data_IF_071986785742
#
_entry.id   IF_071986785742
#
_cell.length_a   1.000
_cell.length_b   1.000
_cell.length_c   1.000
_cell.angle_alpha   90.00
_cell.angle_beta   90.00
_cell.angle_gamma   90.00
#
_symmetry.space_group_name_H-M   'P 1'
#
loop_
_entity.id
_entity.type
_entity.pdbx_description
1 polymer ?
#
# COMPACT_ATOMS: atom_id res chain seq x y z
N UNK A 1 49.14 13.73 58.09
CA UNK A 1 47.72 13.13 59.20
C UNK A 1 46.37 14.69 58.46
N UNK A 2 45.27 13.93 58.42
CA UNK A 2 44.40 14.88 57.89
C UNK A 2 43.64 16.42 58.59
N UNK A 3 43.03 16.99 57.99
CA UNK A 3 41.93 17.05 57.39
C UNK A 3 41.78 18.30 56.03
N UNK A 4 41.60 18.26 54.90
CA UNK A 4 40.33 19.39 54.57
C UNK A 4 39.64 19.22 53.44
N UNK A 5 38.01 18.82 53.09
CA UNK A 5 37.46 18.95 51.87
C UNK A 5 37.70 20.25 51.01
N UNK A 6 37.01 19.85 49.71
CA UNK A 6 36.02 20.66 48.68
C UNK A 6 35.31 20.39 48.17
N UNK A 7 34.32 19.86 48.12
CA UNK A 7 33.12 19.36 47.19
C UNK A 7 32.67 20.44 46.39
N UNK A 8 32.66 19.60 44.92
CA UNK A 8 32.02 20.31 43.88
C UNK A 8 31.23 18.93 43.23
N UNK A 9 30.14 19.10 43.05
CA UNK A 9 29.40 18.47 42.60
C UNK A 9 28.83 18.57 41.18
N UNK A 10 28.73 17.67 40.49
CA UNK A 10 27.62 17.51 38.92
C UNK A 10 28.07 18.34 37.74
N UNK A 11 28.43 17.52 37.13
CA UNK A 11 28.17 17.79 35.80
C UNK A 11 28.01 16.42 34.83
N UNK A 12 26.59 15.81 35.32
CA UNK A 12 26.16 14.52 34.40
C UNK A 12 26.29 14.93 33.05
N UNK A 13 27.09 15.06 31.72
CA UNK A 13 26.74 15.55 30.75
C UNK A 13 26.08 14.17 29.65
N UNK A 14 24.89 13.87 29.94
CA UNK A 14 24.15 13.49 28.59
C UNK A 14 25.02 12.87 27.34
N UNK A 15 26.11 12.55 26.83
CA UNK A 15 26.28 12.21 25.64
C UNK A 15 25.50 11.84 24.65
N UNK A 16 24.55 12.50 24.18
CA UNK A 16 23.40 11.85 23.19
C UNK A 16 24.62 11.88 21.67
N UNK A 17 24.38 10.19 21.83
CA UNK A 17 24.90 9.65 20.98
C UNK A 17 24.55 9.93 19.62
N UNK A 18 25.81 10.81 19.05
CA UNK A 18 25.76 11.52 17.41
C UNK A 18 26.08 10.61 16.18
N UNK A 19 25.73 9.23 16.52
CA UNK A 19 25.54 8.10 15.69
C UNK A 19 24.13 7.81 14.96
N UNK A 20 24.09 7.65 13.93
CA UNK A 20 22.79 7.33 13.01
C UNK A 20 22.37 6.00 13.19
N UNK A 21 21.32 5.16 13.71
CA UNK A 21 21.37 3.95 13.90
C UNK A 21 21.80 2.90 13.15
N UNK A 22 21.93 1.94 13.02
CA UNK A 22 22.23 0.94 11.83
C UNK A 22 21.42 0.22 11.58
N UNK A 23 21.03 -0.13 10.36
CA UNK A 23 19.93 -0.50 9.37
C UNK A 23 20.54 -2.02 8.40
N UNK A 24 19.62 -3.03 8.65
CA UNK A 24 20.30 -3.82 7.50
C UNK A 24 18.57 -4.46 6.44
N UNK A 25 19.18 -4.80 5.49
CA UNK A 25 17.59 -5.00 4.87
C UNK A 25 17.74 -6.33 3.89
N UNK A 26 16.66 -7.02 4.46
CA UNK A 26 16.36 -8.35 3.72
C UNK A 26 15.32 -8.50 2.99
N UNK A 27 15.67 -9.13 1.72
CA UNK A 27 14.21 -9.44 0.33
C UNK A 27 13.78 -10.93 0.15
N UNK A 28 12.65 -11.00 0.29
CA UNK A 28 11.92 -12.10 -0.05
C UNK A 28 10.63 -11.94 -1.04
N UNK A 29 11.05 -12.98 -2.07
CA UNK A 29 9.78 -13.05 -3.13
C UNK A 29 9.12 -14.73 -3.50
N UNK A 30 8.29 -14.83 -3.80
CA UNK A 30 8.14 -16.22 -4.35
C UNK A 30 9.21 -16.08 -5.33
N UNK A 31 9.62 -17.95 -5.76
CA UNK A 31 10.17 -18.52 -7.07
C UNK A 31 9.83 -17.91 -8.42
N UNK A 32 8.46 -17.46 -8.47
CA UNK A 32 7.56 -16.88 -9.63
C UNK A 32 6.92 -15.87 -9.37
N UNK A 33 7.33 -14.85 -10.32
CA UNK A 33 6.59 -13.51 -10.60
C UNK A 33 6.15 -13.83 -11.90
N UNK A 34 5.02 -13.11 -11.84
CA UNK A 34 4.33 -12.89 -13.16
C UNK A 34 4.78 -11.52 -13.76
N UNK A 35 4.49 -11.59 -14.97
CA UNK A 35 4.74 -10.32 -15.99
C UNK A 35 3.58 -9.61 -16.23
N UNK A 36 2.47 -9.99 -16.03
CA UNK A 36 1.19 -9.32 -16.10
C UNK A 36 1.15 -8.77 -14.59
N UNK A 37 -0.03 -7.48 -14.35
CA UNK A 37 -0.12 -7.16 -13.23
C UNK A 37 -1.12 -7.86 -12.74
N UNK A 38 -0.51 -8.72 -11.78
CA UNK A 38 -1.66 -9.27 -10.79
C UNK A 38 -1.43 -8.58 -9.50
N UNK A 39 -2.30 -7.85 -9.52
CA UNK A 39 -2.33 -7.01 -8.51
C UNK A 39 -2.80 -7.57 -6.78
N UNK A 40 -3.36 -8.82 -6.70
CA UNK A 40 -3.49 -9.20 -5.66
C UNK A 40 -2.54 -10.82 -5.72
N UNK A 41 -1.57 -10.56 -6.37
CA UNK A 41 -0.66 -11.96 -6.14
C UNK A 41 0.19 -11.68 -4.44
N UNK A 42 -0.16 -13.09 -3.79
CA UNK A 42 0.54 -13.17 -2.79
C UNK A 42 2.62 -13.36 -2.80
N UNK A 43 2.62 -13.29 -4.23
CA UNK A 43 3.95 -12.84 -4.77
C UNK A 43 5.05 -11.60 -4.79
N UNK A 44 4.29 -10.68 -4.08
CA UNK A 44 4.85 -9.04 -4.45
C UNK A 44 6.70 -9.56 -3.32
N UNK A 45 7.36 -8.29 -3.47
CA UNK A 45 8.89 -8.25 -3.42
C UNK A 45 8.81 -7.57 -1.86
N UNK A 46 8.77 -8.78 -0.80
CA UNK A 46 8.98 -8.19 0.75
C UNK A 46 10.25 -7.66 0.82
N UNK A 47 10.45 -6.27 1.66
CA UNK A 47 11.92 -5.67 1.64
C UNK A 47 11.57 -5.86 3.44
N UNK A 48 12.40 -6.27 4.37
CA UNK A 48 12.65 -6.64 5.01
C UNK A 48 13.74 -5.60 6.05
N UNK A 49 13.58 -4.39 6.95
CA UNK A 49 13.88 -3.30 7.09
C UNK A 49 14.70 -3.43 8.82
N UNK A 50 16.12 -3.71 8.69
CA UNK A 50 16.18 -4.30 10.11
C UNK A 50 17.34 -3.16 11.11
N UNK A 51 16.67 -3.03 12.35
CA UNK A 51 17.61 -2.03 13.14
C UNK A 51 18.44 -2.82 13.88
N UNK A 52 19.76 -2.80 14.04
CA UNK A 52 20.59 -3.32 14.74
C UNK A 52 19.83 -2.91 16.00
N UNK A 53 20.52 -3.91 17.22
CA UNK A 53 20.68 -3.43 18.32
C UNK A 53 22.06 -2.60 18.75
N UNK A 54 21.65 -1.20 19.37
CA UNK A 54 23.09 -0.15 19.43
C UNK A 54 22.49 0.03 20.67
N UNK A 55 23.29 1.58 21.11
CA UNK A 55 23.41 1.28 23.14
C UNK A 55 22.53 2.41 23.01
N UNK A 56 21.35 2.82 22.44
CA UNK A 56 20.39 3.76 21.92
C UNK A 56 19.00 2.53 22.49
N UNK A 57 18.36 3.10 23.12
CA UNK A 57 17.17 2.23 23.52
C UNK A 57 15.79 3.32 23.19
N UNK A 58 16.12 4.35 22.12
CA UNK A 58 15.37 5.17 21.75
C UNK A 58 15.08 4.77 20.17
N UNK A 59 13.44 4.82 20.13
CA UNK A 59 13.16 4.76 18.75
C UNK A 59 13.56 5.38 17.42
N UNK A 60 13.61 4.89 16.33
CA UNK A 60 14.20 5.78 15.14
C UNK A 60 12.92 5.83 14.69
N UNK A 61 12.65 7.30 14.14
CA UNK A 61 11.98 7.39 12.82
C UNK A 61 12.13 7.70 11.56
N UNK A 62 12.17 7.18 10.54
CA UNK A 62 13.06 7.01 9.33
C UNK A 62 11.42 7.56 8.45
N UNK A 63 12.05 8.03 6.70
CA UNK A 63 11.00 8.17 5.79
C UNK A 63 11.23 7.30 4.90
N UNK A 64 10.33 6.19 4.67
CA UNK A 64 10.80 5.40 3.43
C UNK A 64 9.60 5.36 2.82
N UNK A 65 9.54 4.78 1.62
CA UNK A 65 8.57 4.35 0.75
C UNK A 65 8.75 3.61 -0.75
N UNK A 66 8.62 1.80 -0.09
CA UNK A 66 8.88 0.89 -0.82
C UNK A 66 9.16 0.84 -2.45
N UNK A 67 7.72 1.58 -2.79
CA UNK A 67 7.53 1.67 -3.95
C UNK A 67 8.23 2.79 -4.78
N UNK A 68 9.07 3.50 -4.21
CA UNK A 68 10.08 4.53 -4.94
C UNK A 68 10.94 4.50 -4.18
N UNK A 69 11.34 4.40 -2.90
CA UNK A 69 12.64 4.07 -2.69
C UNK A 69 13.32 2.93 -2.74
N UNK A 70 12.71 1.77 -3.00
CA UNK A 70 12.77 0.24 -3.41
C UNK A 70 13.59 0.77 -4.89
N UNK A 71 13.04 1.18 -5.89
CA UNK A 71 13.04 1.12 -7.12
C UNK A 71 12.93 2.32 -8.04
N UNK A 72 13.61 3.55 -7.78
CA UNK A 72 13.63 4.77 -8.50
C UNK A 72 15.01 5.46 -8.36
N UNK A 73 15.74 5.59 -7.29
CA UNK A 73 17.41 5.60 -7.35
C UNK A 73 18.04 5.11 -5.63
N UNK A 74 19.05 4.67 -5.51
CA UNK A 74 19.68 3.61 -6.47
C UNK A 74 18.49 2.67 -7.44
N UNK A 75 17.68 2.49 -6.50
CA UNK A 75 16.58 1.39 -6.67
C UNK A 75 17.31 -0.14 -7.04
N UNK A 76 16.23 -1.80 -6.82
CA UNK A 76 16.95 -2.59 -7.26
C UNK A 76 17.34 -2.74 -8.79
N UNK A 77 18.58 -3.43 -9.01
CA UNK A 77 19.12 -4.18 -10.04
C UNK A 77 18.49 -4.90 -11.16
N UNK A 78 17.93 -5.02 -11.50
CA UNK A 78 17.38 -6.91 -12.45
C UNK A 78 18.69 -7.13 -13.34
N UNK A 79 18.83 -8.53 -13.20
CA UNK A 79 19.78 -9.06 -13.85
C UNK A 79 18.93 -10.32 -14.11
N UNK A 80 19.72 -11.02 -15.68
CA UNK A 80 19.04 -11.91 -16.21
C UNK A 80 19.70 -13.24 -16.67
N UNK A 81 19.85 -14.46 -15.92
CA UNK A 81 20.15 -15.58 -16.52
C UNK A 81 19.85 -15.99 -17.42
N UNK A 82 20.76 -15.88 -18.65
CA UNK A 82 20.98 -16.56 -19.63
C UNK A 82 20.77 -18.13 -19.25
N UNK A 83 20.70 -18.66 -20.53
CA UNK A 83 20.65 -20.28 -20.67
C UNK A 83 21.78 -20.83 -21.12
N UNK A 84 22.91 -19.83 -21.11
CA UNK A 84 24.24 -20.46 -21.06
C UNK A 84 25.42 -20.07 -19.89
N UNK A 85 24.30 -19.68 -19.09
CA UNK A 85 24.67 -19.83 -17.67
C UNK A 85 25.50 -18.20 -17.41
N UNK A 86 25.40 -17.32 -18.52
CA UNK A 86 25.58 -15.53 -18.27
C UNK A 86 24.45 -14.78 -16.92
N UNK A 87 25.43 -14.40 -16.21
CA UNK A 87 24.23 -13.45 -15.72
C UNK A 87 24.85 -11.74 -16.20
N UNK A 88 23.47 -11.16 -16.97
CA UNK A 88 23.67 -9.76 -17.36
C UNK A 88 22.73 -8.68 -16.85
N UNK A 89 23.19 -7.65 -16.39
CA UNK A 89 22.27 -6.73 -16.04
C UNK A 89 21.51 -5.65 -17.08
N UNK A 90 20.18 -5.63 -16.83
CA UNK A 90 19.18 -4.84 -17.57
C UNK A 90 19.16 -3.48 -17.08
N UNK A 91 19.25 -2.94 -18.42
CA UNK A 91 19.24 -1.15 -18.18
C UNK A 91 17.80 -0.99 -17.97
N UNK A 92 16.92 -1.06 -16.86
CA UNK A 92 15.75 -0.57 -16.46
C UNK A 92 15.46 1.43 -16.33
N UNK A 93 14.86 2.11 -16.96
CA UNK A 93 14.80 3.60 -16.91
C UNK A 93 13.97 3.59 -15.73
N UNK A 94 14.77 3.21 -14.68
CA UNK A 94 14.54 3.88 -13.10
C UNK A 94 13.87 5.28 -13.31
N UNK A 95 13.93 6.13 -13.89
CA UNK A 95 13.72 7.89 -14.52
C UNK A 95 12.37 7.90 -14.59
N UNK A 96 11.59 6.95 -15.63
CA UNK A 96 10.46 7.49 -15.58
C UNK A 96 9.29 6.72 -14.32
N UNK A 97 9.76 6.18 -13.60
CA UNK A 97 9.26 5.96 -12.37
C UNK A 97 9.26 7.06 -11.14
N UNK A 98 8.29 7.95 -11.72
CA UNK A 98 7.65 9.10 -10.46
C UNK A 98 8.65 9.24 -9.17
N UNK A 99 9.80 10.34 -9.62
CA UNK A 99 10.13 11.02 -8.91
C UNK A 99 9.45 11.54 -7.86
N UNK A 100 8.94 11.16 -6.50
CA UNK A 100 8.42 12.11 -5.91
C UNK A 100 9.75 13.31 -5.27
N UNK A 101 9.28 14.02 -5.81
CA UNK A 101 10.28 14.98 -5.01
C UNK A 101 10.64 15.79 -3.97
N UNK A 102 9.62 14.39 -2.92
CA UNK A 102 9.26 14.29 -1.73
C UNK A 102 10.52 13.80 -0.70
N UNK A 103 11.03 12.70 -1.19
CA UNK A 103 11.93 11.55 -0.44
C UNK A 103 13.32 12.86 -0.11
N UNK A 104 13.50 14.24 -0.34
CA UNK A 104 14.47 15.00 0.13
C UNK A 104 13.69 16.47 1.00
N UNK A 105 12.76 16.89 0.57
CA UNK A 105 11.58 17.86 1.50
C UNK A 105 11.29 17.20 2.73
N UNK A 106 11.66 18.72 3.70
CA UNK A 106 11.63 18.03 5.20
C UNK A 106 9.74 18.05 4.85
N UNK A 107 9.00 17.19 5.83
CA UNK A 107 7.52 16.37 5.74
C UNK A 107 6.86 16.40 7.27
N UNK A 108 6.00 16.90 7.11
CA UNK A 108 5.35 16.96 8.62
C UNK A 108 5.04 15.91 8.85
N UNK A 109 4.99 15.49 9.77
CA UNK A 109 4.34 14.15 10.65
C UNK A 109 2.78 14.17 11.00
N UNK A 110 2.32 13.60 9.91
CA UNK A 110 0.85 13.56 10.93
C UNK A 110 -0.03 12.83 10.90
N UNK A 111 -0.99 12.66 11.31
CA UNK A 111 -1.97 11.29 11.42
C UNK A 111 -2.73 10.67 10.94
N UNK A 112 -2.12 10.89 9.73
CA UNK A 112 -2.61 10.28 8.78
C UNK A 112 -1.33 9.01 8.55
N UNK A 113 -1.43 7.72 9.33
CA UNK A 113 -0.11 7.26 9.89
C UNK A 113 -0.12 5.87 8.65
N UNK A 114 1.03 5.57 8.19
CA UNK A 114 1.53 4.41 7.76
C UNK A 114 2.44 4.36 6.56
N UNK A 115 1.91 5.32 5.37
CA UNK A 115 2.41 4.99 3.92
C UNK A 115 3.82 5.54 3.51
N UNK A 116 4.45 6.43 4.87
CA UNK A 116 5.96 7.12 4.41
C UNK A 116 6.59 7.50 5.77
N UNK A 117 5.92 7.05 6.82
CA UNK A 117 7.33 7.19 8.24
C UNK A 117 6.94 6.01 9.34
N UNK A 118 8.09 5.51 9.03
CA UNK A 118 8.36 4.18 10.08
C UNK A 118 8.90 4.39 11.03
N UNK A 119 8.65 3.69 12.54
CA UNK A 119 9.03 4.38 13.95
C UNK A 119 9.68 2.44 13.95
N UNK A 120 11.25 2.69 14.30
CA UNK A 120 11.80 1.21 14.55
C UNK A 120 12.49 1.04 15.84
N UNK A 121 12.20 0.08 16.39
CA UNK A 121 12.56 0.03 17.75
C UNK A 121 13.78 -0.55 17.90
N UNK A 122 14.95 -0.56 18.83
CA UNK A 122 16.24 -0.88 18.65
C UNK A 122 16.14 -2.68 18.70
N UNK A 123 16.79 -3.61 17.68
CA UNK A 123 16.66 -4.68 17.45
C UNK A 123 15.41 -5.42 16.55
N UNK A 124 14.24 -4.38 16.42
CA UNK A 124 12.93 -4.82 15.75
C UNK A 124 13.44 -4.12 13.86
N UNK A 125 12.06 -4.92 13.72
CA UNK A 125 12.15 -5.19 12.42
C UNK A 125 10.80 -4.39 11.60
N UNK A 126 10.87 -4.05 10.47
CA UNK A 126 9.51 -3.91 9.66
C UNK A 126 9.48 -4.18 8.50
N UNK A 127 8.93 -4.82 7.60
CA UNK A 127 8.39 -5.77 6.71
C UNK A 127 7.74 -4.74 5.78
N UNK A 128 7.70 -4.39 4.45
CA UNK A 128 6.81 -3.50 3.66
C UNK A 128 6.99 -4.58 2.14
N UNK A 129 5.97 -4.62 1.55
CA UNK A 129 5.46 -5.57 0.34
C UNK A 129 5.46 -4.67 -0.72
N UNK A 130 5.86 -4.33 -1.74
CA UNK A 130 5.74 -3.82 -3.04
C UNK A 130 5.58 -5.05 -4.01
N UNK A 131 5.18 -4.48 -5.23
CA UNK A 131 4.63 -5.13 -6.66
C UNK A 131 5.64 -4.62 -7.05
N UNK A 132 6.69 -5.55 -8.23
CA UNK A 132 7.69 -4.94 -9.27
C UNK A 132 7.39 -4.20 -10.63
N UNK A 133 7.78 -3.00 -10.53
CA UNK A 133 7.01 -1.91 -11.17
C UNK A 133 7.04 -1.95 -13.09
N UNK A 134 5.94 -1.77 -13.27
CA UNK A 134 5.74 -2.24 -14.83
C UNK A 134 7.22 -1.85 -15.94
N UNK A 135 8.00 -0.90 -15.68
CA UNK A 135 8.91 -0.24 -16.06
C UNK A 135 10.34 -2.02 -16.17
N UNK A 136 10.19 -2.49 -14.33
CA UNK A 136 10.95 -3.76 -14.70
C UNK A 136 10.31 -4.88 -15.59
N UNK A 137 8.75 -5.55 -15.36
CA UNK A 137 8.11 -6.52 -16.08
C UNK A 137 8.52 -6.36 -17.30
N UNK A 138 8.39 -5.46 -18.21
CA UNK A 138 8.70 -5.22 -19.86
C UNK A 138 10.01 -5.95 -20.26
N UNK A 139 11.00 -5.94 -18.99
CA UNK A 139 12.27 -6.82 -19.67
C UNK A 139 12.11 -8.26 -19.16
N UNK A 140 11.04 -8.85 -18.57
CA UNK A 140 10.66 -10.08 -18.47
C UNK A 140 10.18 -10.69 -19.61
N UNK A 141 10.89 -12.25 -19.73
CA UNK A 141 10.20 -13.23 -20.58
C UNK A 141 9.56 -14.54 -19.90
N UNK A 142 8.75 -15.15 -20.44
CA UNK A 142 8.10 -15.98 -19.28
C UNK A 142 8.81 -17.43 -19.59
N UNK A 143 9.14 -17.97 -18.94
CA UNK A 143 9.92 -18.85 -18.28
C UNK A 143 11.90 -18.88 -18.49
N UNK A 144 12.20 -17.24 -18.35
CA UNK A 144 13.41 -17.10 -18.14
C UNK A 144 13.24 -16.81 -16.78
N UNK A 145 15.21 -16.85 -16.37
CA UNK A 145 15.07 -16.52 -14.39
C UNK A 145 16.15 -15.36 -14.61
N UNK A 146 15.75 -14.69 -13.71
CA UNK A 146 16.28 -13.45 -12.97
C UNK A 146 16.66 -13.18 -11.66
N UNK A 147 17.48 -12.23 -11.60
CA UNK A 147 17.42 -12.12 -10.25
C UNK A 147 17.26 -10.56 -9.79
N UNK A 148 16.75 -9.96 -9.01
CA UNK A 148 17.08 -8.23 -7.97
C UNK A 148 17.95 -8.15 -6.98
N UNK A 149 18.50 -7.49 -7.45
CA UNK A 149 19.84 -6.97 -6.36
C UNK A 149 19.59 -5.68 -5.52
N UNK A 150 20.14 -5.66 -4.35
CA UNK A 150 20.09 -4.16 -3.89
C UNK A 150 21.19 -3.72 -3.81
N UNK A 151 21.53 -2.69 -4.58
CA UNK A 151 22.91 -1.95 -4.35
C UNK A 151 23.07 -1.24 -3.46
N UNK A 152 22.34 -0.88 -2.21
CA UNK A 152 22.68 -0.15 -1.26
C UNK A 152 21.68 1.41 -1.39
N UNK A 153 21.52 1.78 -0.31
CA UNK A 153 21.21 3.23 -0.20
C UNK A 153 21.09 4.36 1.53
N UNK A 154 21.33 5.20 1.07
CA UNK A 154 21.19 6.30 2.04
C UNK A 154 19.91 6.82 2.04
N UNK A 155 19.09 7.08 4.17
CA UNK A 155 18.24 7.73 4.39
C UNK A 155 19.01 8.74 5.06
N UNK A 156 17.94 9.81 4.73
CA UNK A 156 18.84 11.38 5.39
C UNK A 156 17.63 11.99 6.15
N UNK A 157 16.21 11.79 5.99
CA UNK A 157 15.52 11.59 6.24
C UNK A 157 15.10 10.81 7.75
N UNK A 158 15.17 11.24 9.03
CA UNK A 158 15.00 10.06 9.64
C UNK A 158 15.76 11.24 11.14
N UNK A 159 15.04 10.59 12.15
CA UNK A 159 15.40 11.07 13.73
C UNK A 159 14.88 10.55 14.96
N UNK A 160 15.71 10.42 15.88
CA UNK A 160 15.43 9.92 17.39
C UNK A 160 14.37 10.14 18.19
N UNK A 161 13.53 9.43 18.24
CA UNK A 161 12.31 8.87 19.28
C UNK A 161 10.88 8.27 18.66
N UNK A 162 10.02 8.58 18.99
CA UNK A 162 8.48 7.56 18.43
C UNK A 162 7.67 8.81 17.36
N UNK A 163 6.69 8.26 16.83
CA UNK A 163 5.87 8.95 15.69
C UNK A 163 5.03 10.57 16.40
N UNK A 164 4.80 10.22 17.73
CA UNK A 164 4.03 10.59 18.75
C UNK A 164 4.65 11.90 19.01
N UNK A 165 6.16 12.17 19.10
CA UNK A 165 6.75 13.23 19.67
C UNK A 165 6.75 13.41 18.66
N UNK A 166 7.18 12.97 17.36
CA UNK A 166 6.79 14.10 15.88
C UNK A 166 5.91 14.40 15.42
N UNK A 167 4.92 14.48 15.68
CA UNK A 167 3.44 14.43 15.58
C UNK A 167 3.15 16.12 15.63
N UNK A 168 2.97 16.46 14.09
CA UNK A 168 2.78 18.03 13.71
C UNK A 168 4.10 18.82 13.57
N UNK A 169 5.35 18.23 13.79
CA UNK A 169 6.52 18.75 13.61
C UNK A 169 6.77 18.25 12.01
N UNK A 170 7.90 18.86 11.59
CA UNK A 170 9.01 18.50 10.28
C UNK A 170 9.61 18.01 10.44
N UNK A 171 9.95 16.57 10.04
CA UNK A 171 11.01 15.74 10.18
C UNK A 171 11.82 16.40 8.79
N UNK A 172 13.47 16.95 9.23
CA UNK A 172 14.36 17.25 8.55
C UNK A 172 15.36 16.32 8.62
N UNK A 173 16.10 16.53 6.98
CA UNK A 173 17.31 16.07 6.97
C UNK A 173 18.30 16.02 7.85
N UNK A 174 18.84 14.68 8.55
CA UNK A 174 19.59 14.82 9.31
C UNK A 174 21.35 14.27 9.05
N UNK A 175 22.01 14.87 9.31
CA UNK A 175 23.49 13.91 9.31
C UNK A 175 23.93 13.38 10.84
N UNK A 176 24.70 12.15 11.01
CA UNK A 176 24.70 11.50 9.90
C UNK A 176 23.74 10.51 9.22
N UNK A 177 23.52 10.17 7.64
CA UNK A 177 22.53 9.25 7.14
C UNK A 177 22.70 7.95 7.54
N UNK A 178 21.78 7.24 7.92
CA UNK A 178 21.32 6.13 7.85
C UNK A 178 21.71 5.63 6.49
N UNK A 179 22.53 4.24 6.43
CA UNK A 179 22.85 3.87 5.98
C UNK A 179 22.68 2.14 5.57
N UNK A 180 22.21 1.72 4.45
CA UNK A 180 21.21 0.49 3.83
C UNK A 180 22.58 -0.12 3.61
N UNK A 181 23.16 -0.81 3.62
CA UNK A 181 23.83 -1.76 2.80
C UNK A 181 23.37 -2.45 2.05
N UNK A 182 24.25 -2.79 0.46
CA UNK A 182 23.99 -3.61 -0.16
C UNK A 182 24.48 -4.93 -0.03
N UNK A 183 23.44 -6.09 -1.26
CA UNK A 183 23.82 -7.38 -1.01
C UNK A 183 22.47 -8.21 -0.94
N UNK A 184 21.60 -8.12 -0.22
CA UNK A 184 20.55 -8.90 -0.58
C UNK A 184 19.77 -9.18 -1.68
N UNK A 185 19.40 -10.33 -2.19
CA UNK A 185 19.46 -10.48 -3.96
C UNK A 185 17.73 -11.68 -3.79
N UNK A 186 17.12 -11.58 -4.26
CA UNK A 186 15.81 -12.50 -4.66
C UNK A 186 15.87 -13.10 -6.25
N UNK A 187 15.76 -14.48 -6.62
CA UNK A 187 15.76 -15.09 -7.60
C UNK A 187 14.28 -15.84 -7.86
N UNK A 188 13.86 -15.09 -9.07
CA UNK A 188 12.47 -15.77 -9.63
C UNK A 188 12.34 -16.27 -11.19
N UNK A 189 11.79 -16.92 -11.31
CA UNK A 189 11.50 -17.00 -12.57
C UNK A 189 10.14 -16.63 -12.83
N UNK A 190 10.18 -15.50 -14.42
CA UNK A 190 8.78 -15.11 -14.53
C UNK A 190 8.16 -15.78 -16.14
N UNK A 191 6.87 -15.33 -15.47
CA UNK A 191 5.39 -16.26 -16.04
C UNK A 191 4.40 -15.65 -16.03
N UNK A 192 3.48 -15.81 -16.83
CA UNK A 192 2.41 -14.97 -17.91
C UNK A 192 1.69 -14.89 -16.93
N UNK A 193 0.96 -15.69 -16.27
CA UNK A 193 0.10 -15.50 -15.17
C UNK A 193 0.18 -16.72 -13.84
N UNK A 194 0.11 -16.16 -12.81
CA UNK A 194 -0.49 -17.16 -11.45
C UNK A 194 -1.51 -17.96 -11.85
N UNK A 195 -1.67 -18.89 -11.90
CA UNK A 195 -3.06 -20.04 -12.17
C UNK A 195 -4.03 -19.53 -10.60
N UNK A 196 -4.87 -19.05 -10.63
CA UNK A 196 -5.53 -18.89 -9.33
C UNK A 196 -5.97 -20.28 -9.33
N UNK A 197 -6.06 -20.66 -7.86
CA UNK A 197 -6.76 -21.96 -7.29
C UNK A 197 -8.52 -21.65 -7.68
N UNK A 198 -8.48 -22.62 -7.97
CA UNK A 198 -10.15 -22.85 -8.44
C UNK A 198 -11.18 -23.54 -7.41
N UNK A 199 -11.91 -22.48 -6.77
CA UNK A 199 -12.44 -23.70 -5.73
C UNK A 199 -14.05 -23.42 -6.68
N UNK A 200 -15.16 -24.38 -6.63
CA UNK A 200 -16.18 -24.43 -7.09
C UNK A 200 -17.20 -23.59 -6.02
N UNK A 201 -17.74 -22.50 -6.87
CA UNK A 201 -19.19 -21.43 -6.50
C UNK A 201 -20.52 -22.11 -6.47
N UNK A 202 -20.86 -21.99 -4.89
CA UNK A 202 -22.02 -22.36 -4.64
C UNK A 202 -22.78 -21.10 -5.39
N UNK A 203 -24.36 -20.67 -5.37
CA UNK A 203 -25.21 -19.64 -6.18
C UNK A 203 -24.93 -18.51 -4.86
N UNK A 204 -24.82 -16.98 -5.74
CA UNK A 204 -24.47 -16.06 -5.03
C UNK A 204 -25.95 -15.50 -4.64
N UNK A 205 -26.10 -14.53 -3.29
CA UNK A 205 -27.00 -13.69 -3.11
C UNK A 205 -26.10 -12.25 -3.63
N UNK A 206 -26.86 -10.95 -4.02
CA UNK A 206 -26.73 -10.46 -4.63
C UNK A 206 -26.80 -8.37 -3.63
N UNK A 207 -25.68 -8.17 -3.70
CA UNK A 207 -25.64 -6.73 -2.90
C UNK A 207 -25.66 -5.93 -4.62
N UNK A 208 -27.00 -5.30 -4.91
CA UNK A 208 -27.36 -4.51 -5.27
C UNK A 208 -27.33 -4.60 -6.97
N UNK A 209 -28.85 -3.57 -7.81
CA UNK A 209 -27.66 -2.79 -8.96
C UNK A 209 -26.41 -2.13 -8.89
N UNK A 210 -25.90 -2.26 -9.85
CA UNK A 210 -24.09 -1.89 -10.28
C UNK A 210 -24.08 -0.30 -9.21
N UNK A 211 -22.81 -0.57 -8.70
CA UNK A 211 -22.64 0.66 -7.47
C UNK A 211 -22.51 1.91 -8.20
N UNK A 212 -22.73 2.57 -7.78
CA UNK A 212 -22.87 4.13 -8.45
C UNK A 212 -21.23 4.69 -7.85
N UNK A 213 -20.80 5.79 -9.28
CA UNK A 213 -20.10 6.84 -8.74
C UNK A 213 -20.58 7.84 -9.19
N UNK A 214 -20.24 9.03 -8.52
CA UNK A 214 -20.97 10.59 -8.55
C UNK A 214 -19.75 11.16 -8.24
N UNK A 215 -19.48 12.20 -9.37
CA UNK A 215 -18.38 13.30 -9.25
C UNK A 215 -18.66 13.89 -8.25
N UNK A 216 -17.99 14.45 -7.09
CA UNK A 216 -17.79 15.51 -5.77
C UNK A 216 -17.41 16.40 -6.30
N UNK A 217 -17.28 17.18 -7.73
CA UNK A 217 -16.41 18.31 -7.77
C UNK A 217 -16.33 17.88 -9.32
N UNK A 218 -15.65 18.99 -9.52
CA UNK A 218 -14.93 19.31 -11.50
C UNK A 218 -14.06 17.72 -12.09
N UNK A 219 -14.99 17.35 -13.12
CA UNK A 219 -14.42 16.19 -13.91
C UNK A 219 -13.06 16.77 -14.68
N UNK A 220 -12.25 17.42 -14.19
CA UNK A 220 -11.19 17.97 -14.87
C UNK A 220 -9.80 17.69 -14.13
N UNK A 221 -8.97 17.21 -14.53
CA UNK A 221 -7.62 16.63 -13.92
C UNK A 221 -6.53 17.83 -14.09
N UNK A 222 -5.77 18.52 -13.40
CA UNK A 222 -5.00 19.23 -14.00
C UNK A 222 -3.25 19.00 -13.64
N UNK A 223 -2.57 19.64 -14.27
CA UNK A 223 -1.18 19.03 -13.71
C UNK A 223 -0.48 19.73 -12.73
N UNK A 224 -1.04 20.49 -12.17
CA UNK A 224 -0.87 21.52 -10.74
C UNK A 224 -1.60 20.83 -9.58
N UNK A 225 -2.49 19.94 -9.60
CA UNK A 225 -3.30 19.10 -9.03
C UNK A 225 -4.04 17.71 -9.40
N UNK A 226 -3.35 16.95 -9.66
CA UNK A 226 -3.96 15.63 -10.47
C UNK A 226 -5.03 15.01 -9.23
N UNK A 227 -5.50 15.83 -8.78
CA UNK A 227 -6.74 14.80 -7.83
C UNK A 227 -8.31 15.48 -7.98
N UNK A 228 -8.81 14.42 -8.27
CA UNK A 228 -10.38 15.03 -7.99
C UNK A 228 -11.32 13.86 -7.16
N UNK A 229 -12.13 14.48 -6.73
CA UNK A 229 -13.06 13.83 -5.14
C UNK A 229 -14.64 12.65 -6.46
N UNK A 230 -14.70 11.91 -5.44
CA UNK A 230 -15.63 11.26 -6.55
C UNK A 230 -16.54 10.67 -4.94
N UNK A 231 -17.78 10.38 -4.86
CA UNK A 231 -18.55 9.68 -4.33
C UNK A 231 -18.87 8.43 -4.53
N UNK A 232 -18.30 7.49 -4.23
CA UNK A 232 -18.70 6.03 -4.10
C UNK A 232 -20.31 5.99 -3.32
N UNK A 233 -21.18 5.10 -3.89
CA UNK A 233 -22.20 4.71 -3.10
C UNK A 233 -22.87 3.41 -3.29
N UNK A 234 -23.08 2.69 -2.58
CA UNK A 234 -23.40 0.79 -2.65
C UNK A 234 -24.74 1.23 -1.84
N UNK A 235 -25.62 0.49 -2.48
CA UNK A 235 -27.11 0.13 -1.90
C UNK A 235 -27.29 -1.25 -1.84
N UNK A 236 -27.65 -1.82 -0.29
CA UNK A 236 -27.98 -2.67 -0.35
C UNK A 236 -29.26 -3.41 -0.86
N UNK A 237 -29.63 -4.21 -1.96
CA UNK A 237 -31.25 -4.18 -2.09
C UNK A 237 -32.02 -5.51 -0.78
N UNK A 238 -31.19 -6.27 -0.15
CA UNK A 238 -31.78 -7.16 0.41
C UNK A 238 -31.09 -8.36 -0.04
N UNK A 239 -31.55 -9.43 0.88
CA UNK A 239 -31.29 -11.11 0.22
C UNK A 239 -32.52 -11.56 -0.92
N UNK A 240 -32.29 -12.18 -2.13
CA UNK A 240 -32.76 -12.85 -3.03
C UNK A 240 -33.57 -14.18 -2.56
N UNK A 241 -34.59 -14.45 -3.57
CA UNK A 241 -34.91 -15.02 -2.74
C UNK A 241 -36.33 -15.50 -2.17
N UNK A 242 -36.26 -16.57 -1.24
CA UNK A 242 -37.14 -16.81 0.12
C UNK A 242 -36.80 -16.31 1.18
N UNK A 243 -35.65 -15.74 1.23
CA UNK A 243 -34.99 -15.37 2.70
C UNK A 243 -35.55 -13.84 2.97
N UNK A 244 -35.94 -14.36 4.54
CA UNK A 244 -36.68 -13.10 5.23
C UNK A 244 -35.26 -11.69 5.02
N UNK A 245 -35.81 -10.65 4.71
CA UNK A 245 -35.36 -9.63 4.26
C UNK A 245 -34.68 -8.75 5.92
N UNK A 246 -33.32 -8.97 6.26
CA UNK A 246 -32.76 -8.27 6.94
C UNK A 246 -31.29 -7.86 6.83
N UNK A 247 -31.04 -6.64 7.81
CA UNK A 247 -29.89 -6.31 7.63
C UNK A 247 -28.73 -6.68 7.56
N UNK A 248 -27.60 -6.73 6.82
CA UNK A 248 -26.16 -6.79 6.86
C UNK A 248 -25.34 -6.12 7.03
N UNK A 249 -24.31 -6.68 7.92
CA UNK A 249 -23.20 -5.81 8.61
C UNK A 249 -21.80 -6.56 7.59
N UNK A 250 -21.27 -5.79 6.71
CA UNK A 250 -19.75 -6.73 6.21
C UNK A 250 -18.88 -4.92 6.22
N UNK A 251 -17.45 -6.06 5.77
CA UNK A 251 -16.57 -5.32 5.62
C UNK A 251 -16.39 -4.21 4.30
N UNK A 252 -16.08 -3.05 4.35
CA UNK A 252 -16.10 -2.54 3.39
C UNK A 252 -14.60 -2.39 2.27
N UNK A 253 -13.43 -2.54 3.04
CA UNK A 253 -12.20 -2.57 2.71
C UNK A 253 -11.67 -2.78 0.84
N UNK A 254 -12.84 -3.79 0.52
CA UNK A 254 -12.82 -3.98 -1.25
C UNK A 254 -13.91 -2.98 -1.82
N UNK A 255 -13.94 -1.86 -1.17
CA UNK A 255 -15.00 -1.12 -1.17
C UNK A 255 -14.28 0.37 -1.94
N UNK A 256 -13.02 0.30 -1.12
CA UNK A 256 -12.01 1.79 -0.39
C UNK A 256 -10.94 1.59 -1.48
N UNK A 257 -10.59 0.49 -2.04
CA UNK A 257 -8.90 0.66 -2.60
C UNK A 257 -9.02 0.52 -4.08
N UNK A 258 -7.64 1.63 -4.33
CA UNK A 258 -7.40 1.92 -5.96
C UNK A 258 -6.84 0.45 -5.75
N UNK A 259 -7.09 -0.10 -7.30
CA UNK A 259 -5.62 -1.17 -8.27
C UNK A 259 -6.05 -2.43 -7.88
N UNK A 260 -6.75 -2.92 -6.60
CA UNK A 260 -6.30 -4.31 -6.45
C UNK A 260 -7.26 -4.76 -7.14
N UNK A 261 -6.96 -6.08 -7.42
CA UNK A 261 -7.32 -7.11 -8.07
C UNK A 261 -8.83 -7.72 -8.27
N UNK A 262 -9.74 -6.68 -7.27
CA UNK A 262 -10.92 -5.95 -6.89
C UNK A 262 -11.18 -4.78 -6.94
N UNK A 263 -11.74 -3.78 -7.76
CA UNK A 263 -11.37 -2.34 -7.27
C UNK A 263 -11.46 -1.56 -8.50
N UNK A 264 -10.87 -0.68 -8.05
CA UNK A 264 -11.06 1.17 -8.94
C UNK A 264 -9.71 0.62 -10.02
N UNK A 265 -10.36 0.74 -11.19
CA UNK A 265 -8.90 0.83 -12.25
C UNK A 265 -9.12 2.54 -12.81
N UNK A 266 -7.82 3.06 -13.33
CA UNK A 266 -7.58 3.98 -13.65
C UNK A 266 -7.34 3.88 -15.19
N UNK A 267 -8.17 4.33 -16.39
CA UNK A 267 -6.90 4.17 -17.75
C UNK A 267 -6.85 5.18 -18.83
N UNK A 268 -6.26 5.39 -19.15
CA UNK A 268 -6.12 6.97 -20.20
C UNK A 268 -6.33 6.33 -21.89
N UNK A 269 -7.06 7.24 -22.52
CA UNK A 269 -7.15 6.80 -23.96
C UNK A 269 -6.16 7.64 -25.03
N UNK A 270 -6.08 6.49 -25.64
CA UNK A 270 -4.76 7.13 -26.61
C UNK A 270 -4.88 5.97 -27.70
N UNK A 271 -4.63 6.33 -29.08
CA UNK A 271 -4.48 5.47 -30.26
C UNK A 271 -5.75 4.38 -30.21
N UNK A 272 -6.80 5.35 -30.37
CA UNK A 272 -8.29 4.76 -30.28
C UNK A 272 -8.41 3.52 -29.27
N UNK A 273 -7.82 3.59 -28.35
CA UNK A 273 -7.91 2.39 -26.92
C UNK A 273 -7.34 3.04 -25.69
N UNK A 274 -8.11 1.98 -24.93
CA UNK A 274 -8.10 2.53 -23.70
C UNK A 274 -6.37 1.44 -23.20
N UNK A 275 -5.78 2.53 -22.69
CA UNK A 275 -4.57 2.04 -21.55
C UNK A 275 -4.99 1.96 -20.08
N UNK A 276 -3.96 1.37 -19.52
CA UNK A 276 -4.29 1.10 -18.29
C UNK A 276 -3.20 2.14 -17.17
N UNK A 277 -3.71 3.06 -16.58
CA UNK A 277 -2.48 3.79 -15.32
C UNK A 277 -2.65 2.93 -14.02
N UNK A 278 -1.48 2.70 -13.72
CA UNK A 278 -0.84 1.95 -13.10
C UNK A 278 -0.89 2.50 -11.35
N UNK A 279 -1.62 1.68 -10.54
CA UNK A 279 -2.06 1.91 -9.41
C UNK A 279 -1.28 2.04 -8.50
N UNK A 280 -0.92 3.36 -7.31
CA UNK A 280 0.62 3.20 -6.72
C UNK A 280 -0.49 2.69 -5.52
N UNK A 281 0.33 0.87 -5.22
CA UNK A 281 -0.36 0.43 -4.20
C UNK A 281 0.83 1.23 -2.96
N UNK A 282 0.06 2.25 -2.12
CA UNK A 282 0.62 2.32 -0.36
C UNK A 282 1.31 0.75 -0.36
N UNK A 283 2.61 0.70 0.24
CA UNK A 283 3.18 -0.78 0.50
C UNK A 283 2.19 -0.49 1.91
N UNK A 284 1.79 -2.17 1.79
CA UNK A 284 1.37 -2.14 3.48
C UNK A 284 2.52 -2.85 4.00
N UNK A 285 2.81 -2.50 5.04
CA UNK A 285 3.90 -3.02 5.83
C UNK A 285 3.43 -4.12 6.13
N UNK A 286 4.18 -5.55 6.04
CA UNK A 286 4.31 -6.68 7.18
C UNK A 286 5.09 -6.30 8.43
N UNK A 287 4.36 -5.68 9.65
CA UNK A 287 4.58 -5.53 10.73
C UNK A 287 4.63 -6.59 10.74
N UNK A 288 5.61 -7.70 11.45
CA UNK A 288 5.98 -8.28 11.78
C UNK A 288 5.16 -8.66 13.58
N UNK A 289 4.06 -7.98 13.58
CA UNK A 289 3.23 -7.92 14.54
C UNK A 289 2.22 -8.89 14.26
N UNK A 290 1.52 -9.39 15.49
CA UNK A 290 0.22 -9.99 15.21
C UNK A 290 -0.73 -9.50 14.59
N UNK A 291 -1.49 -10.18 14.34
CA UNK A 291 -3.28 -9.91 13.80
C UNK A 291 -4.06 -9.00 15.16
N UNK A 292 -4.73 -7.91 14.68
CA UNK A 292 -4.95 -7.01 15.86
C UNK A 292 -6.67 -7.98 15.34
N UNK A 293 -6.84 -8.38 16.82
CA UNK A 293 -8.17 -7.88 17.02
C UNK A 293 -9.21 -6.74 16.89
N UNK A 294 -10.11 -7.31 15.98
CA UNK A 294 -11.24 -5.37 16.34
C UNK A 294 -12.45 -6.08 16.43
N UNK A 295 -13.48 -5.17 17.09
CA UNK A 295 -15.01 -5.23 17.51
C UNK A 295 -15.46 -5.13 15.94
N UNK A 296 -16.14 -5.92 15.36
CA UNK A 296 -17.00 -5.21 13.99
C UNK A 296 -18.27 -4.39 14.33
N UNK A 297 -18.86 -4.57 15.44
CA UNK A 297 -19.59 -3.59 16.00
C UNK A 297 -19.35 -1.89 16.00
N UNK A 298 -17.94 -1.68 16.75
CA UNK A 298 -17.13 -0.57 16.75
C UNK A 298 -16.50 -0.17 15.70
N UNK A 299 -15.77 -0.90 14.70
CA UNK A 299 -14.68 -0.42 13.99
C UNK A 299 -15.21 0.11 12.89
N UNK A 300 -14.76 1.56 11.78
CA UNK A 300 -14.97 1.98 11.25
C UNK A 300 -15.35 1.92 10.04
N UNK A 301 -14.46 0.55 9.55
CA UNK A 301 -15.07 -0.14 8.12
C UNK A 301 -15.71 -1.50 8.44
N UNK A 302 -16.40 -1.26 9.38
CA UNK A 302 -17.27 -2.68 9.14
C UNK A 302 -18.92 -1.54 9.08
N UNK A 303 -19.70 -1.66 8.03
CA UNK A 303 -20.86 -0.94 7.98
C UNK A 303 -22.04 -2.34 7.85
N UNK A 304 -22.99 -1.52 9.37
CA UNK A 304 -24.56 -1.89 8.80
C UNK A 304 -25.40 -1.56 7.81
N UNK A 305 -26.36 -2.20 6.92
CA UNK A 305 -27.27 -1.55 5.97
C UNK A 305 -28.62 -1.99 6.30
N UNK A 306 -29.67 -1.86 5.97
CA UNK A 306 -30.86 -2.40 6.01
C UNK A 306 -31.17 -2.65 4.52
N UNK A 307 -32.07 -3.68 3.93
CA UNK A 307 -32.13 -3.45 3.06
C UNK A 307 -32.91 -2.29 2.36
N UNK A 308 -32.65 -1.80 1.19
CA UNK A 308 -32.97 -0.27 0.56
C UNK A 308 -31.77 1.01 1.29
N UNK A 309 -31.35 0.90 2.27
CA UNK A 309 -30.29 1.48 2.62
C UNK A 309 -28.92 1.68 1.90
N UNK A 310 -27.88 2.99 1.81
CA UNK A 310 -26.65 2.79 1.06
C UNK A 310 -25.64 3.71 1.85
N UNK A 311 -24.94 3.10 1.43
CA UNK A 311 -23.46 3.59 2.08
C UNK A 311 -22.52 4.40 1.06
N UNK A 312 -22.11 5.06 1.83
CA UNK A 312 -21.29 6.60 1.00
C UNK A 312 -19.96 6.34 1.60
N UNK A 313 -19.13 6.70 0.42
CA UNK A 313 -17.81 7.27 0.90
C UNK A 313 -17.18 8.71 0.12
N UNK A 314 -16.42 9.48 -0.05
CA UNK A 314 -15.65 10.06 -0.47
C UNK A 314 -14.19 9.80 -0.87
N UNK A 315 -14.10 9.28 -2.20
CA UNK A 315 -12.61 8.93 -2.44
C UNK A 315 -11.92 9.95 -3.66
N UNK A 316 -10.58 10.63 -3.41
CA UNK A 316 -10.00 11.15 -4.57
C UNK A 316 -9.13 10.87 -5.40
N UNK A 317 -9.71 10.33 -6.44
CA UNK A 317 -8.36 9.86 -7.39
C UNK A 317 -7.40 11.09 -7.59
N UNK A 318 -6.10 10.42 -7.17
CA UNK A 318 -4.83 11.52 -6.89
C UNK A 318 -3.62 10.65 -7.05
N UNK A 319 -2.73 11.65 -7.32
CA UNK A 319 -1.15 11.31 -7.53
C UNK A 319 -0.35 10.65 -6.67
N UNK A 320 -1.07 10.68 -5.37
CA UNK A 320 -0.69 9.38 -4.52
C UNK A 320 -1.18 8.19 -4.77
N UNK A 321 -2.15 7.97 -5.25
CA UNK A 321 -2.73 6.63 -5.60
C UNK A 321 -2.39 5.92 -7.17
N UNK A 322 -2.25 6.93 -7.94
CA UNK A 322 -1.89 6.77 -9.52
C UNK A 322 -0.70 7.13 -10.21
N UNK A 323 -0.20 6.28 -10.47
CA UNK A 323 1.04 6.58 -11.87
C UNK A 323 1.28 7.52 -13.16
N UNK A 324 0.66 8.15 -12.57
CA UNK A 324 -0.05 9.18 -14.00
C UNK A 324 1.54 9.44 -15.12
N UNK A 325 1.04 8.86 -16.36
CA UNK A 325 2.21 9.15 -17.50
C UNK A 325 2.57 10.87 -17.39
N UNK A 326 3.64 10.42 -17.19
CA UNK A 326 4.44 11.56 -17.59
C UNK A 326 4.35 12.97 -18.82
N UNK A 327 3.62 12.06 -20.31
CA UNK A 327 3.20 12.44 -20.96
C UNK A 327 1.70 12.58 -21.32
N UNK A 328 1.17 12.90 -20.14
CA UNK A 328 0.13 13.38 -20.32
C UNK A 328 -0.15 14.81 -21.06
N UNK A 329 -0.96 15.18 -21.68
CA UNK A 329 -1.22 15.86 -23.08
C UNK A 329 -2.73 16.78 -22.64
N UNK A 330 -2.48 17.95 -22.89
CA UNK A 330 -3.95 19.10 -22.81
C UNK A 330 -5.16 18.14 -23.50
N UNK A 331 -6.30 17.88 -22.85
CA UNK A 331 -7.19 17.48 -24.01
C UNK A 331 -7.05 15.75 -23.66
N UNK A 332 -6.35 14.86 -23.11
CA UNK A 332 -6.23 13.45 -22.69
C UNK A 332 -7.34 13.32 -21.85
N UNK A 333 -8.30 11.85 -21.94
CA UNK A 333 -9.45 11.70 -21.77
C UNK A 333 -9.36 10.63 -20.86
N UNK A 334 -9.18 10.35 -19.22
CA UNK A 334 -8.79 9.42 -18.56
C UNK A 334 -10.27 8.59 -17.73
N UNK A 335 -10.10 7.39 -18.06
CA UNK A 335 -11.52 6.81 -17.41
C UNK A 335 -11.19 6.25 -15.74
N UNK A 336 -12.30 6.45 -14.89
CA UNK A 336 -12.20 5.86 -13.92
C UNK A 336 -13.76 4.34 -13.22
N UNK A 337 -13.62 3.54 -12.96
CA UNK A 337 -14.76 2.75 -12.79
C UNK A 337 -13.76 1.80 -11.92
N UNK A 338 -14.91 1.53 -10.74
CA UNK A 338 -15.00 -0.07 -10.15
C UNK A 338 -15.43 -1.24 -11.20
N UNK A 339 -14.06 -1.85 -11.22
CA UNK A 339 -14.21 -3.43 -11.84
C UNK A 339 -15.09 -4.14 -11.33
N UNK A 340 -15.97 -3.98 -9.89
CA UNK A 340 -16.56 -5.21 -9.44
C UNK A 340 -15.52 -6.07 -8.42
N UNK A 341 -15.87 -6.88 -7.21
CA UNK A 341 -15.23 -7.17 -6.10
C UNK A 341 -15.41 -8.23 -5.20
N UNK A 342 -15.34 -9.03 -4.87
CA UNK A 342 -15.97 -9.78 -3.20
C UNK A 342 -15.97 -9.31 -2.18
N UNK A 343 -17.12 -8.87 -1.42
CA UNK A 343 -16.79 -9.07 0.12
C UNK A 343 -15.92 -9.87 0.83
N UNK A 344 -14.65 -9.66 1.56
CA UNK A 344 -13.89 -10.75 1.93
C UNK A 344 -15.09 -10.97 3.39
N UNK A 345 -15.35 -10.15 4.14
CA UNK A 345 -16.28 -10.51 4.97
C UNK A 345 -17.73 -9.61 5.45
N UNK A 346 -18.64 -10.60 5.69
CA UNK A 346 -20.05 -10.12 6.08
C UNK A 346 -20.90 -11.13 6.68
N UNK A 347 -21.55 -10.86 7.63
CA UNK A 347 -22.80 -11.24 8.19
C UNK A 347 -24.34 -10.37 8.60
N UNK A 348 -25.18 -11.46 8.79
CA UNK A 348 -26.67 -10.76 9.53
C UNK A 348 -26.22 -10.30 10.53
N UNK A 349 -27.08 -9.34 10.62
CA UNK A 349 -27.34 -8.45 11.97
C UNK A 349 -26.98 -6.68 11.60
N UNK A 350 -27.47 -6.40 12.77
CA UNK A 350 -27.13 -4.76 13.22
C UNK A 350 -26.06 -4.55 13.38
N UNK A 351 -25.21 -3.45 13.62
CA UNK A 351 -24.42 -3.52 14.57
C UNK A 351 -24.29 -3.96 16.09
N UNK A 352 -25.39 -4.02 16.81
CA UNK A 352 -26.13 -4.16 18.38
C UNK A 352 -26.23 -5.87 18.72
N UNK A 353 -26.22 -6.38 17.36
CA UNK A 353 -26.04 -7.51 16.37
C UNK A 353 -24.61 -8.52 17.14
N UNK A 354 -23.96 -7.06 16.70
CA UNK A 354 -22.67 -7.82 16.48
C UNK A 354 -21.52 -7.44 17.76
N UNK A 355 -22.17 -6.88 18.52
CA UNK A 355 -21.42 -6.22 19.51
C UNK A 355 -20.72 -7.29 20.76
N UNK A 356 -20.72 -8.58 20.25
CA UNK A 356 -19.29 -9.80 20.59
C UNK A 356 -18.33 -10.23 19.97
N UNK A 357 -18.76 -9.68 18.44
CA UNK A 357 -18.38 -10.14 17.15
C UNK A 357 -16.61 -9.18 17.26
N UNK A 358 -15.61 -10.74 17.22
CA UNK A 358 -14.63 -10.22 16.78
C UNK A 358 -14.20 -10.91 15.83
N UNK A 359 -13.05 -10.03 15.02
CA UNK A 359 -12.24 -10.60 14.40
C UNK A 359 -10.96 -10.07 14.02
N UNK A 360 -10.16 -10.47 13.32
CA UNK A 360 -8.54 -10.17 13.26
C UNK A 360 -8.40 -9.55 11.50
N UNK A 361 -7.72 -8.50 11.59
CA UNK A 361 -7.33 -7.50 11.14
C UNK A 361 -5.42 -8.20 10.79
N UNK A 362 -5.12 -7.63 9.75
CA UNK A 362 -3.52 -7.39 9.80
C UNK A 362 -3.01 -6.38 11.21
N UNK A 363 -1.84 -6.27 11.44
CA UNK A 363 -1.26 -5.02 12.22
C UNK A 363 -1.84 -3.92 11.95
N UNK A 364 -1.70 -3.79 10.38
CA UNK A 364 -1.95 -2.27 10.28
C UNK A 364 -3.49 -2.11 10.00
N UNK A 365 -4.52 -2.65 10.62
CA UNK A 365 -6.25 -2.98 10.56
C UNK A 365 -6.45 -2.39 9.13
N UNK A 366 -5.80 -2.78 7.82
CA UNK A 366 -5.73 -1.92 7.06
C UNK A 366 -5.80 -3.25 5.84
N UNK A 367 -6.64 -4.12 5.72
CA UNK A 367 -6.60 -5.52 4.80
C UNK A 367 -7.64 -6.53 4.91
N UNK A 368 -8.00 -7.05 3.81
CA UNK A 368 -9.14 -8.31 4.52
C UNK A 368 -8.78 -9.27 5.82
N UNK A 369 -9.70 -9.17 6.44
CA UNK A 369 -9.96 -10.06 7.65
C UNK A 369 -9.27 -11.61 7.49
N UNK A 370 -8.60 -11.50 8.20
CA UNK A 370 -7.62 -12.66 8.46
C UNK A 370 -7.96 -14.15 9.47
N UNK A 371 -9.11 -13.67 10.21
CA UNK A 371 -9.48 -14.64 10.76
C UNK A 371 -11.37 -13.85 11.62
N UNK A 372 -12.10 -14.82 11.16
CA UNK A 372 -12.07 -16.55 10.06
C UNK A 372 -11.85 -15.89 9.06
N UNK A 373 -10.60 -16.53 7.73
CA UNK A 373 -10.41 -16.50 6.57
C UNK A 373 -11.24 -16.75 5.75
N UNK A 374 -12.20 -17.69 5.45
CA UNK A 374 -12.72 -18.17 4.93
C UNK A 374 -14.83 -17.65 5.62
N UNK A 375 -14.31 -16.35 6.09
CA UNK A 375 -15.74 -15.42 6.61
C UNK A 375 -16.79 -17.16 7.26
N UNK A 376 -16.03 -18.04 8.01
CA UNK A 376 -17.13 -18.86 8.54
C UNK A 376 -17.88 -19.91 7.14
N UNK A 377 -17.14 -20.28 6.55
CA UNK A 377 -17.95 -20.68 5.12
C UNK A 377 -18.79 -20.35 4.52
N UNK A 378 -19.31 -18.78 5.09
CA UNK A 378 -20.34 -17.90 3.86
C UNK A 378 -20.42 -17.83 2.89
N UNK A 379 -20.88 -17.86 1.76
CA UNK A 379 -20.64 -17.50 0.44
C UNK A 379 -20.09 -16.08 0.70
N UNK A 380 -19.21 -15.33 -0.34
CA UNK A 380 -18.74 -13.82 -0.83
C UNK A 380 -19.86 -13.40 -1.61
N UNK A 381 -20.31 -12.18 -0.73
CA UNK A 381 -20.95 -11.47 -1.63
C UNK A 381 -20.02 -10.97 -2.98
N UNK A 382 -21.11 -10.97 -4.30
CA UNK A 382 -20.29 -9.42 -5.51
C UNK A 382 -20.80 -8.70 -5.80
N UNK A 383 -20.45 -7.70 -5.31
CA UNK A 383 -19.84 -5.73 -5.78
C UNK A 383 -20.37 -6.18 -6.90
N UNK A 384 -21.16 -5.41 -8.07
CA UNK A 384 -20.88 -5.58 -9.47
C UNK A 384 -19.67 -4.46 -9.94
N UNK A 385 -19.87 -3.95 -11.37
CA UNK A 385 -19.11 -3.06 -11.62
C UNK A 385 -19.71 -1.66 -11.55
N UNK A 386 -18.98 -0.34 -11.37
CA UNK A 386 -19.76 0.24 -11.91
C UNK A 386 -19.87 1.33 -13.00
N UNK A 387 -20.85 2.33 -12.91
CA UNK A 387 -21.00 3.25 -14.15
C UNK A 387 -19.34 3.96 -14.05
N UNK A 388 -18.39 4.31 -15.57
CA UNK A 388 -17.77 5.24 -15.37
C UNK A 388 -17.90 6.53 -15.20
N UNK A 389 -16.96 7.09 -15.33
CA UNK A 389 -16.27 8.50 -15.02
C UNK A 389 -15.51 8.87 -15.94
N UNK A 390 -15.63 9.72 -16.61
CA UNK A 390 -14.38 10.67 -17.81
C UNK A 390 -14.13 11.67 -17.06
N UNK A 391 -13.03 11.92 -17.01
CA UNK A 391 -12.24 12.72 -16.39
C UNK A 391 -11.29 13.33 -17.81
N UNK A 392 -11.46 14.88 -17.93
CA UNK A 392 -10.41 15.42 -18.67
C UNK A 392 -9.15 15.95 -18.04
N UNK A 393 -7.76 15.66 -18.67
CA UNK A 393 -6.60 16.43 -18.52
C UNK A 393 -6.74 17.63 -19.10
N UNK A 394 -5.73 18.69 -18.03
CA UNK A 394 -5.52 20.25 -18.31
C UNK A 394 -4.21 20.36 -17.99
N UNK A 395 -3.65 20.83 -18.75
CA UNK A 395 -2.29 21.52 -19.01
C UNK A 395 -2.06 23.04 -17.96
N UNK A 396 -3.59 23.89 -17.87
CA UNK A 396 -3.53 24.91 -17.53
C UNK A 396 -4.91 25.17 -16.78
N UNK A 397 -5.05 25.71 -16.17
CA UNK A 397 -6.83 26.40 -15.34
C UNK A 397 -6.86 27.51 -16.08
N UNK A 398 -7.69 27.53 -17.52
CA UNK A 398 -8.16 28.35 -17.59
C UNK A 398 -9.63 28.73 -17.64
#
# INVERSE_FOLDING_TARGET
MDPMQVNNQVQEGFSRDFRAPRFSLSLHAGDMLPIADTVDSPDGILFTLNREQDNSDQACVLKWKTGEDGFTSPGLILLHHTPDGEVKEIDVDKESLHKSTTTRSPFIVTQLEGYYIHEVQAGASISLKASLPGVYRQHLVPGERYELLWPGQEINLWDWGDVRQHLGQKLKPREPKISIPSGPRILFTAVDKLEPLRFPSPPPFELSDTPHLEPDGPLTLNKDNLSANLLIKVTYLGASGRIEQRPITFHTYTLQEPGLAEGFRLHRFRNDGWEGIEAQFPCLGIADDPDVEVNVSEHRDFVTLQPGDCWTISHAVEEEDWVFPSDLADGDVLRYRYKGGQVDWWDWGESKDHAHTVVKLPCFVWSKVTEPRDNGGRPKPVVPVSNEILFTYRDSLD
#
